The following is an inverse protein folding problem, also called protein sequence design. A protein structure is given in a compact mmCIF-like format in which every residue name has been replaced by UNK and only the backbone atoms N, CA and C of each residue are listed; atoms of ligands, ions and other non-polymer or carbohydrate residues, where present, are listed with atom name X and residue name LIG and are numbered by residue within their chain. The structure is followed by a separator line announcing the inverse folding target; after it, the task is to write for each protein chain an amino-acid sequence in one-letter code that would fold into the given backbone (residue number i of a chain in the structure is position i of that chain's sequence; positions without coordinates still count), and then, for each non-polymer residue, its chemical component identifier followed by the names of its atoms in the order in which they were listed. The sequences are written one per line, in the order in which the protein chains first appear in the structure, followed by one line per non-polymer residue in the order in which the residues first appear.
data_IF_837551305761
#
_entry.id   IF_837551305761
#
_cell.length_a   1.000
_cell.length_b   1.000
_cell.length_c   1.000
_cell.angle_alpha   90.00
_cell.angle_beta   90.00
_cell.angle_gamma   90.00
#
_symmetry.space_group_name_H-M   'P 1'
#
loop_
_entity.id
_entity.type
_entity.pdbx_description
1 polymer ?
#
# COMPACT_ATOMS: atom_id res chain seq x y z
N UNK A 1 54.01 -47.18 -25.08
CA UNK A 1 52.76 -47.15 -23.90
C UNK A 1 51.82 -46.96 -24.30
N UNK A 2 50.69 -48.01 -24.73
CA UNK A 2 50.15 -49.02 -24.56
C UNK A 2 48.69 -47.90 -23.79
N UNK A 3 47.50 -48.30 -24.17
CA UNK A 3 46.50 -47.83 -23.65
C UNK A 3 45.67 -48.30 -22.21
N UNK A 4 44.55 -48.05 -22.02
CA UNK A 4 43.48 -48.19 -21.84
C UNK A 4 42.25 -47.49 -21.96
N UNK A 5 41.59 -46.99 -23.03
CA UNK A 5 40.18 -48.04 -23.40
C UNK A 5 38.63 -47.00 -22.55
N UNK A 6 38.15 -46.59 -22.83
CA UNK A 6 36.51 -45.77 -22.53
C UNK A 6 35.79 -46.65 -22.48
N UNK A 7 34.58 -46.12 -21.10
CA UNK A 7 33.33 -47.02 -21.02
C UNK A 7 32.26 -45.48 -21.23
N UNK A 8 31.36 -45.63 -21.98
CA UNK A 8 30.13 -44.55 -22.23
C UNK A 8 29.07 -45.66 -21.60
N UNK A 9 28.02 -44.99 -20.97
CA UNK A 9 26.68 -45.41 -20.37
C UNK A 9 25.99 -44.43 -20.79
N UNK A 10 25.21 -44.80 -21.97
CA UNK A 10 23.67 -44.59 -22.10
C UNK A 10 22.72 -45.59 -21.57
N UNK A 11 21.23 -45.27 -22.16
CA UNK A 11 20.29 -45.78 -21.03
C UNK A 11 19.23 -46.50 -21.51
N UNK A 12 18.75 -47.38 -20.43
CA UNK A 12 17.64 -48.16 -21.12
C UNK A 12 16.60 -47.96 -19.80
N UNK A 13 15.37 -48.30 -20.13
CA UNK A 13 14.62 -48.40 -20.77
C UNK A 13 13.03 -48.77 -20.60
N UNK A 14 11.81 -48.54 -21.36
CA UNK A 14 10.36 -48.06 -20.77
C UNK A 14 9.78 -49.71 -20.90
N UNK A 15 8.65 -49.62 -19.96
CA UNK A 15 7.74 -50.43 -20.60
C UNK A 15 6.61 -49.54 -20.26
N UNK A 16 5.90 -49.86 -21.37
CA UNK A 16 4.23 -49.00 -21.48
C UNK A 16 2.76 -50.16 -21.29
N UNK A 17 1.87 -49.57 -21.86
CA UNK A 17 0.63 -50.45 -22.04
C UNK A 17 -0.08 -51.07 -20.83
N UNK A 18 -1.26 -50.75 -19.38
CA UNK A 18 -2.40 -51.59 -20.36
C UNK A 18 -3.64 -50.91 -19.15
N UNK A 19 -4.66 -50.67 -20.21
CA UNK A 19 -6.33 -50.06 -19.68
C UNK A 19 -6.97 -51.03 -19.29
N UNK A 20 -7.45 -51.45 -18.16
CA UNK A 20 -8.60 -52.16 -18.34
C UNK A 20 -9.66 -52.19 -17.01
N UNK A 21 -10.85 -51.92 -17.26
CA UNK A 21 -11.84 -51.56 -16.35
C UNK A 21 -12.28 -52.85 -15.62
N UNK A 22 -12.44 -52.93 -14.71
CA UNK A 22 -13.68 -53.73 -13.89
C UNK A 22 -14.90 -52.92 -12.97
N UNK A 23 -15.59 -53.41 -13.10
CA UNK A 23 -17.37 -52.45 -12.39
C UNK A 23 -17.72 -53.94 -11.70
N UNK A 24 -17.81 -53.45 -10.52
CA UNK A 24 -18.80 -54.26 -10.06
C UNK A 24 -19.76 -53.54 -9.18
N UNK A 25 -21.36 -53.07 -10.15
CA UNK A 25 -22.25 -52.66 -9.63
C UNK A 25 -23.04 -53.98 -8.25
N UNK A 26 -24.05 -53.63 -7.48
CA UNK A 26 -25.04 -52.58 -7.04
C UNK A 26 -25.65 -52.71 -5.99
N UNK A 27 -26.06 -51.92 -4.95
CA UNK A 27 -27.65 -52.05 -4.44
C UNK A 27 -28.05 -50.50 -4.03
N UNK A 28 -29.04 -50.26 -4.97
CA UNK A 28 -30.11 -48.85 -4.50
C UNK A 28 -30.79 -49.09 -3.80
N UNK A 29 -30.86 -47.81 -2.99
CA UNK A 29 -32.41 -47.03 -2.17
C UNK A 29 -32.23 -45.18 -2.30
N UNK A 30 -32.58 -44.79 -2.91
CA UNK A 30 -33.96 -44.48 -2.85
C UNK A 30 -33.88 -43.09 -1.79
N UNK A 31 -33.82 -41.69 -2.45
CA UNK A 31 -34.73 -41.02 -2.65
C UNK A 31 -35.57 -40.61 -1.26
N UNK A 32 -35.49 -39.33 -0.25
CA UNK A 32 -36.45 -38.78 0.36
C UNK A 32 -36.14 -37.05 -0.10
N UNK A 33 -36.92 -36.66 -0.73
CA UNK A 33 -37.31 -35.24 -1.00
C UNK A 33 -37.74 -34.63 -0.04
N UNK A 34 -37.25 -34.33 0.43
CA UNK A 34 -37.61 -32.85 1.46
C UNK A 34 -37.62 -31.34 1.87
N UNK A 35 -38.23 -30.87 0.46
CA UNK A 35 -38.83 -29.22 0.35
C UNK A 35 -38.56 -28.94 1.54
N UNK A 36 -38.05 -27.92 1.90
CA UNK A 36 -38.34 -26.34 2.72
C UNK A 36 -38.35 -25.27 2.27
N UNK A 37 -39.57 -24.38 1.70
CA UNK A 37 -39.63 -23.73 1.24
C UNK A 37 -39.18 -22.62 2.16
N UNK A 38 -37.79 -21.38 1.60
CA UNK A 38 -37.86 -20.47 2.10
C UNK A 38 -37.69 -19.08 1.16
N UNK A 39 -38.30 -18.44 1.24
CA UNK A 39 -39.00 -17.35 -0.11
C UNK A 39 -37.56 -16.51 -0.35
N UNK A 40 -37.05 -16.46 -1.30
CA UNK A 40 -36.19 -15.69 -1.49
C UNK A 40 -36.93 -14.00 -2.07
N UNK A 41 -36.79 -13.18 -1.37
CA UNK A 41 -37.22 -11.63 -1.36
C UNK A 41 -36.26 -11.10 -2.18
N UNK A 42 -37.03 -10.43 -3.33
CA UNK A 42 -36.40 -9.85 -4.35
C UNK A 42 -35.17 -8.24 -4.21
N UNK A 43 -34.27 -8.30 -4.20
CA UNK A 43 -33.33 -7.14 -4.24
C UNK A 43 -33.63 -5.99 -4.41
N UNK A 44 -34.35 -5.65 -3.84
CA UNK A 44 -34.69 -4.02 -3.64
C UNK A 44 -32.87 -3.03 -4.10
N UNK A 45 -33.07 -2.34 -5.82
CA UNK A 45 -32.29 -1.90 -6.34
C UNK A 45 -32.03 -0.04 -5.61
N UNK A 46 -32.22 0.27 -4.30
CA UNK A 46 -32.71 1.52 -3.97
C UNK A 46 -31.78 1.74 -2.73
N UNK A 47 -30.13 1.35 -1.94
CA UNK A 47 -29.74 1.66 -1.31
C UNK A 47 -28.91 2.69 -1.43
N UNK A 48 -29.31 3.59 -0.79
CA UNK A 48 -27.89 4.66 -1.35
C UNK A 48 -26.87 3.96 -0.98
N UNK A 49 -25.52 3.90 -1.22
CA UNK A 49 -24.26 3.55 -0.75
C UNK A 49 -23.60 4.06 -0.08
N UNK A 50 -23.76 3.24 1.45
CA UNK A 50 -22.90 3.88 2.72
C UNK A 50 -21.42 3.71 2.24
N UNK A 51 -20.50 4.74 2.65
CA UNK A 51 -19.28 4.66 2.39
C UNK A 51 -18.88 3.51 3.72
N UNK A 52 -18.65 2.19 2.42
CA UNK A 52 -17.97 1.22 3.69
C UNK A 52 -16.75 1.56 3.90
N UNK A 53 -16.27 1.13 5.13
CA UNK A 53 -15.48 0.98 6.35
C UNK A 53 -14.29 -0.20 5.16
N UNK A 54 -13.41 0.48 4.27
CA UNK A 54 -13.24 -0.55 3.02
C UNK A 54 -12.25 -1.00 3.82
N UNK A 55 -11.86 -2.57 3.88
CA UNK A 55 -10.68 -3.30 4.48
C UNK A 55 -10.20 -4.33 3.27
N UNK A 56 -9.13 -3.98 2.86
CA UNK A 56 -7.85 -4.57 1.64
C UNK A 56 -7.13 -5.69 1.80
N UNK A 57 -6.77 -6.80 2.25
CA UNK A 57 -5.69 -7.73 3.05
C UNK A 57 -5.20 -8.13 1.25
N UNK A 58 -3.70 -7.68 2.08
CA UNK A 58 -2.95 -8.42 0.54
C UNK A 58 -2.09 -9.26 1.58
N UNK A 59 -2.09 -10.25 0.76
CA UNK A 59 -1.47 -11.47 1.71
C UNK A 59 -0.16 -11.86 0.40
N UNK A 60 0.84 -11.33 0.55
CA UNK A 60 2.56 -11.49 -0.25
C UNK A 60 2.86 -13.15 0.00
N UNK A 61 3.26 -13.56 -0.58
CA UNK A 61 3.60 -15.62 -0.97
C UNK A 61 5.23 -15.53 -0.20
N UNK A 62 5.50 -14.43 0.38
CA UNK A 62 6.80 -14.89 0.67
C UNK A 62 7.02 -13.65 1.99
N UNK A 63 8.54 -12.99 2.37
CA UNK A 63 8.66 -12.06 3.36
C UNK A 63 9.27 -11.42 2.90
N UNK A 64 9.17 -9.43 3.45
CA UNK A 64 9.53 -8.68 2.64
C UNK A 64 10.54 -7.84 3.48
N UNK A 65 11.27 -6.98 2.94
CA UNK A 65 12.14 -6.40 3.35
C UNK A 65 11.53 -5.01 4.13
N UNK A 66 11.79 -4.49 5.14
CA UNK A 66 11.72 -3.53 6.01
C UNK A 66 11.69 -1.83 4.92
N UNK A 67 12.37 -2.06 4.32
CA UNK A 67 12.80 -1.11 3.34
C UNK A 67 11.53 -1.05 2.30
N UNK A 68 11.30 -2.20 1.85
CA UNK A 68 10.20 -2.57 1.29
C UNK A 68 8.85 -1.83 1.67
N UNK A 69 8.36 -2.33 3.36
CA UNK A 69 7.68 -1.72 4.18
C UNK A 69 7.92 -0.04 4.07
N UNK A 70 8.78 0.30 3.49
CA UNK A 70 9.23 1.67 3.45
C UNK A 70 8.26 2.25 2.38
N UNK A 71 8.66 1.72 1.21
CA UNK A 71 8.16 2.05 -0.31
C UNK A 71 6.87 1.67 -0.14
N UNK A 72 6.30 0.72 0.51
CA UNK A 72 4.77 0.36 0.30
C UNK A 72 3.73 1.93 0.84
N UNK A 73 5.04 2.00 2.16
CA UNK A 73 4.03 3.61 2.57
C UNK A 73 4.29 4.83 1.37
N UNK A 74 5.52 5.01 1.37
CA UNK A 74 5.83 6.20 0.40
C UNK A 74 5.06 6.50 -1.15
N UNK A 75 4.89 4.91 -1.72
CA UNK A 75 4.14 4.81 -2.52
C UNK A 75 2.58 4.72 -2.99
N UNK A 76 2.07 4.40 -1.61
CA UNK A 76 0.84 4.51 -1.29
C UNK A 76 0.09 5.99 -0.54
N UNK A 77 1.05 6.98 -0.03
CA UNK A 77 0.92 8.17 0.18
C UNK A 77 0.76 9.27 -1.21
N UNK A 78 1.99 8.78 -1.93
CA UNK A 78 1.87 9.30 -3.01
C UNK A 78 0.54 9.12 -4.17
N UNK A 79 -0.40 8.01 -3.87
CA UNK A 79 -1.02 7.27 -4.65
C UNK A 79 -2.49 8.20 -3.89
N UNK A 80 -2.38 7.88 -2.94
CA UNK A 80 -3.57 9.05 -2.42
C UNK A 80 -3.82 10.23 -2.30
N UNK A 81 -2.52 10.69 -2.26
CA UNK A 81 -2.59 12.58 -2.71
C UNK A 81 -2.94 12.67 -4.15
N UNK A 82 -2.79 11.91 -5.42
CA UNK A 82 -2.86 11.86 -6.60
C UNK A 82 -4.83 11.70 -6.62
N UNK A 83 -5.44 10.27 -6.23
CA UNK A 83 -6.30 9.89 -6.50
C UNK A 83 -7.61 11.05 -5.61
N UNK A 84 -6.93 11.33 -4.06
CA UNK A 84 -7.51 12.01 -3.93
C UNK A 84 -7.45 14.02 -4.39
N UNK A 85 -6.91 13.83 -5.16
CA UNK A 85 -7.00 15.58 -6.49
C UNK A 85 -5.82 16.02 -5.33
N UNK A 86 -5.15 15.98 -4.23
CA UNK A 86 -4.07 16.65 -3.44
C UNK A 86 -3.39 17.37 -4.40
N UNK A 87 -2.75 16.44 -5.45
CA UNK A 87 -2.00 16.38 -6.57
C UNK A 87 -2.56 16.78 -8.15
N UNK A 88 -1.77 17.62 -8.67
CA UNK A 88 -2.24 17.55 -10.23
C UNK A 88 -2.00 16.45 -10.94
N UNK A 89 -1.09 15.86 -10.11
CA UNK A 89 -0.50 14.97 -11.43
C UNK A 89 -0.13 13.71 -10.41
N UNK A 90 0.56 12.35 -11.29
CA UNK A 90 1.05 11.40 -9.86
C UNK A 90 2.58 12.25 -9.38
N UNK A 91 2.63 12.07 -8.35
CA UNK A 91 4.48 12.63 -7.92
C UNK A 91 5.46 12.10 -9.16
N UNK A 92 5.71 11.63 -9.28
CA UNK A 92 7.09 11.06 -10.24
C UNK A 92 7.00 11.61 -11.53
N UNK A 93 5.65 12.21 -11.61
CA UNK A 93 5.80 12.75 -12.98
C UNK A 93 5.84 14.27 -13.09
N UNK A 94 5.35 15.05 -11.83
CA UNK A 94 5.75 16.13 -10.84
C UNK A 94 6.99 16.24 -10.89
N UNK A 95 8.20 15.24 -10.50
CA UNK A 95 9.30 15.42 -10.41
C UNK A 95 10.01 16.22 -11.77
N UNK A 96 9.36 15.86 -12.44
CA UNK A 96 9.75 16.12 -13.87
C UNK A 96 9.63 17.45 -14.48
N UNK A 97 8.19 17.61 -14.29
CA UNK A 97 7.95 18.94 -14.52
C UNK A 97 8.54 20.45 -13.99
N UNK A 98 8.74 20.13 -12.40
CA UNK A 98 8.86 21.17 -11.73
C UNK A 98 10.14 20.93 -10.93
N UNK A 99 11.21 20.40 -11.67
CA UNK A 99 13.12 20.24 -11.30
C UNK A 99 13.10 21.42 -11.78
N UNK A 100 13.87 22.33 -11.33
CA UNK A 100 14.24 23.27 -11.92
C UNK A 100 15.50 22.91 -12.91
N UNK A 101 15.15 23.91 -13.72
CA UNK A 101 16.13 24.21 -14.74
C UNK A 101 17.45 24.26 -14.65
N UNK A 102 18.45 23.73 -15.30
CA UNK A 102 19.59 24.09 -14.75
C UNK A 102 20.01 25.56 -15.22
N UNK A 103 20.92 26.19 -14.45
CA UNK A 103 21.02 27.80 -15.05
C UNK A 103 21.31 27.71 -16.61
N UNK A 104 21.97 27.05 -17.84
CA UNK A 104 22.41 26.94 -18.30
C UNK A 104 20.63 26.96 -19.54
N UNK A 105 19.53 26.21 -19.02
CA UNK A 105 18.60 26.31 -19.60
C UNK A 105 17.45 27.60 -19.76
N UNK A 106 17.74 28.23 -18.32
CA UNK A 106 16.78 29.93 -18.70
C UNK A 106 17.31 30.74 -19.27
N UNK A 107 18.41 30.66 -20.16
CA UNK A 107 18.77 31.69 -20.85
C UNK A 107 18.15 31.94 -22.53
N UNK A 108 17.40 30.51 -22.46
CA UNK A 108 16.67 30.59 -24.18
C UNK A 108 15.44 30.72 -23.85
N UNK A 109 14.15 31.13 -23.14
CA UNK A 109 13.06 30.84 -22.71
C UNK A 109 12.63 32.65 -21.65
N UNK A 110 13.63 33.59 -22.55
CA UNK A 110 12.80 34.85 -21.89
C UNK A 110 12.03 35.72 -22.74
N UNK A 111 10.88 35.27 -23.15
CA UNK A 111 9.99 35.90 -24.16
C UNK A 111 8.50 35.54 -23.99
N UNK A 112 7.73 35.55 -22.81
CA UNK A 112 6.56 36.07 -22.59
C UNK A 112 6.04 35.76 -21.35
N UNK A 113 4.45 36.57 -21.14
CA UNK A 113 4.68 36.92 -19.89
C UNK A 113 4.30 36.00 -18.76
N UNK A 114 5.00 36.28 -17.49
CA UNK A 114 5.98 35.40 -16.39
C UNK A 114 4.79 35.44 -15.23
N UNK A 115 4.07 36.42 -15.08
CA UNK A 115 3.91 37.13 -13.77
C UNK A 115 3.13 36.10 -12.63
N UNK A 116 2.17 35.37 -13.46
CA UNK A 116 0.97 34.66 -12.84
C UNK A 116 1.37 33.28 -12.88
N UNK A 117 1.67 32.95 -14.11
CA UNK A 117 2.37 31.29 -14.26
C UNK A 117 3.58 31.19 -12.98
N UNK A 118 4.60 32.33 -12.69
CA UNK A 118 5.67 31.70 -11.83
C UNK A 118 5.62 31.98 -10.80
N UNK A 119 4.05 32.49 -10.13
CA UNK A 119 3.78 32.79 -8.23
C UNK A 119 3.27 31.21 -7.96
N UNK A 120 2.28 31.15 -9.51
CA UNK A 120 2.02 29.41 -9.37
C UNK A 120 2.64 28.28 -9.30
N UNK A 121 3.56 28.24 -9.87
CA UNK A 121 5.04 27.32 -10.24
C UNK A 121 5.93 27.01 -9.06
N UNK A 122 5.93 28.15 -8.44
CA UNK A 122 6.75 28.06 -6.94
C UNK A 122 6.06 27.69 -5.35
N UNK A 123 5.00 28.30 -5.59
CA UNK A 123 3.95 27.14 -4.82
C UNK A 123 4.06 25.98 -5.10
N UNK A 124 3.57 25.12 -6.05
CA UNK A 124 4.03 24.13 -6.78
C UNK A 124 4.57 23.28 -6.20
N UNK A 125 6.05 23.98 -6.57
CA UNK A 125 7.46 23.75 -5.87
C UNK A 125 8.06 23.88 -4.84
N UNK A 126 7.36 24.66 -3.96
CA UNK A 126 7.37 24.36 -2.57
C UNK A 126 6.51 23.54 -2.15
N UNK A 127 5.11 22.86 -2.34
CA UNK A 127 4.30 21.68 -1.83
C UNK A 127 5.06 20.47 -2.46
N UNK A 128 5.67 20.13 -3.47
CA UNK A 128 6.57 19.38 -3.87
C UNK A 128 7.81 18.89 -2.80
N UNK A 129 8.37 20.32 -2.83
CA UNK A 129 9.79 19.85 -1.62
C UNK A 129 9.02 19.79 -0.27
N UNK A 130 8.12 20.28 0.12
CA UNK A 130 7.57 19.72 1.32
C UNK A 130 7.03 17.87 1.05
N UNK A 131 6.75 17.45 0.16
CA UNK A 131 6.41 16.44 0.41
C UNK A 131 7.80 15.04 -0.26
N UNK A 132 8.94 16.04 -0.30
CA UNK A 132 10.09 15.27 -1.18
C UNK A 132 10.46 15.27 0.62
N UNK A 133 10.25 16.47 1.60
CA UNK A 133 10.67 16.37 3.37
C UNK A 133 10.11 15.11 3.90
N UNK A 134 8.63 14.98 3.86
CA UNK A 134 8.05 13.93 4.37
C UNK A 134 8.32 12.74 3.71
N UNK A 135 8.36 12.41 3.01
CA UNK A 135 9.11 11.15 2.16
C UNK A 135 10.78 10.70 2.57
N UNK A 136 11.20 11.29 2.51
CA UNK A 136 12.70 11.43 3.69
C UNK A 136 12.79 10.89 4.72
N UNK A 137 12.15 11.56 5.25
CA UNK A 137 11.98 11.56 6.78
C UNK A 137 11.21 9.97 7.36
N UNK A 138 10.60 9.84 6.37
CA UNK A 138 9.88 8.35 6.22
C UNK A 138 10.92 7.34 6.18
N UNK A 139 11.59 7.74 4.89
CA UNK A 139 12.40 6.50 4.83
C UNK A 139 13.96 6.65 6.47
N UNK A 140 13.96 7.37 6.52
CA UNK A 140 14.87 7.80 8.10
C UNK A 140 14.24 7.18 9.45
N UNK A 141 13.19 7.45 9.71
CA UNK A 141 12.17 6.96 10.51
C UNK A 141 12.03 5.34 10.47
N UNK A 142 11.67 4.61 9.28
CA UNK A 142 11.42 3.23 9.02
C UNK A 142 13.20 2.49 8.78
N UNK A 143 14.04 3.18 9.06
CA UNK A 143 15.11 3.07 9.48
C UNK A 143 15.95 3.00 10.81
N UNK A 144 15.11 3.26 11.73
CA UNK A 144 15.41 3.70 13.02
C UNK A 144 14.70 2.95 13.48
N UNK A 145 13.21 2.14 12.99
CA UNK A 145 12.24 1.61 13.77
C UNK A 145 11.59 0.80 12.75
N UNK A 146 10.73 -0.32 13.50
CA UNK A 146 9.80 -1.22 12.45
C UNK A 146 8.59 -0.46 12.44
N UNK A 147 7.61 -0.58 12.06
CA UNK A 147 6.93 0.79 12.09
C UNK A 147 5.21 -0.41 11.78
N UNK A 148 4.74 -1.01 12.43
CA UNK A 148 3.77 -1.85 12.80
C UNK A 148 2.64 -0.89 11.99
N UNK A 149 2.03 0.61 12.26
CA UNK A 149 0.70 1.19 11.30
C UNK A 149 1.53 2.38 10.97
N UNK A 150 0.69 2.80 9.99
CA UNK A 150 1.02 4.16 9.23
C UNK A 150 -0.48 4.37 9.18
N UNK A 151 -1.09 6.48 9.42
CA UNK A 151 -2.02 6.72 9.19
C UNK A 151 -1.81 7.91 8.33
N UNK A 152 -2.44 8.20 7.09
CA UNK A 152 -2.41 9.41 6.16
C UNK A 152 -3.71 10.12 6.57
N UNK A 153 -3.94 10.88 7.31
CA UNK A 153 -4.95 11.76 7.23
C UNK A 153 -5.53 13.04 6.80
N UNK A 154 -6.53 13.56 6.03
CA UNK A 154 -6.79 14.30 4.98
C UNK A 154 -8.04 15.35 5.66
N UNK A 155 -7.45 16.72 5.96
CA UNK A 155 -8.46 17.13 6.21
C UNK A 155 -8.91 17.44 7.84
N UNK A 156 -9.42 18.82 8.60
CA UNK A 156 -9.42 18.59 10.18
C UNK A 156 -8.20 18.39 10.40
N UNK A 157 -8.08 17.91 11.70
CA UNK A 157 -6.71 17.90 12.60
C UNK A 157 -6.44 16.32 12.62
N UNK A 158 -5.53 15.67 13.20
CA UNK A 158 -4.97 14.48 13.69
C UNK A 158 -6.21 13.48 14.42
N UNK A 159 -6.38 14.33 15.51
CA UNK A 159 -7.56 13.44 15.95
C UNK A 159 -9.12 13.45 15.40
N UNK A 160 -9.34 14.21 14.66
CA UNK A 160 -10.94 14.50 13.79
C UNK A 160 -10.38 14.76 12.29
N UNK A 161 -10.29 14.00 11.41
CA UNK A 161 -10.22 14.19 9.82
C UNK A 161 -10.98 14.13 9.33
N UNK A 162 -11.35 14.50 7.75
CA UNK A 162 -12.12 14.55 7.06
C UNK A 162 -12.30 13.24 6.57
N UNK A 163 -10.96 12.95 6.27
CA UNK A 163 -10.93 11.24 6.00
C UNK A 163 -9.42 10.63 6.46
N UNK A 164 -9.05 9.61 6.81
CA UNK A 164 -8.07 9.12 6.83
C UNK A 164 -8.25 7.56 6.45
N UNK A 165 -7.02 7.21 6.09
CA UNK A 165 -6.29 6.03 5.42
C UNK A 165 -5.74 5.32 6.21
N UNK A 166 -5.59 4.13 6.34
CA UNK A 166 -4.74 3.15 7.13
C UNK A 166 -3.76 2.60 6.72
N UNK A 167 -2.32 1.92 6.53
CA UNK A 167 -1.83 1.01 6.70
C UNK A 167 -1.42 0.14 7.20
N UNK A 168 -1.29 -0.89 7.28
CA UNK A 168 -1.14 -2.18 8.73
C UNK A 168 0.04 -3.18 8.13
N UNK A 169 0.97 -3.04 8.60
CA UNK A 169 2.06 -3.51 8.68
C UNK A 169 2.53 -4.69 9.62
N UNK A 170 1.96 -4.79 10.56
CA UNK A 170 1.87 -5.32 11.98
C UNK A 170 2.08 -7.08 11.73
N UNK A 171 1.50 -7.49 10.98
CA UNK A 171 1.49 -8.81 10.31
C UNK A 171 3.02 -9.34 9.11
N UNK A 172 3.52 -8.24 9.04
CA UNK A 172 5.07 -8.57 8.13
C UNK A 172 6.17 -8.94 9.16
N UNK A 173 6.52 -10.25 8.68
CA UNK A 173 7.41 -10.38 9.56
C UNK A 173 9.04 -9.86 9.62
N UNK A 174 9.59 -9.30 10.86
CA UNK A 174 10.45 -8.55 10.96
C UNK A 174 11.87 -9.35 10.64
N UNK A 175 12.30 -8.39 10.32
CA UNK A 175 13.79 -9.05 9.38
C UNK A 175 14.38 -10.21 8.65
N UNK A 176 13.83 -10.54 8.18
CA UNK A 176 14.01 -11.24 6.81
C UNK A 176 15.15 -11.30 5.37
N UNK A 177 16.40 -10.92 6.02
CA UNK A 177 17.65 -9.78 5.62
C UNK A 177 17.35 -11.06 3.57
N UNK A 178 17.32 -12.09 3.95
CA UNK A 178 18.10 -13.14 3.06
C UNK A 178 17.40 -13.93 2.29
N UNK A 179 15.75 -13.71 2.13
CA UNK A 179 14.88 -14.30 1.46
C UNK A 179 13.85 -13.20 1.12
N UNK A 180 14.10 -12.08 1.10
CA UNK A 180 12.75 -10.80 1.15
C UNK A 180 12.52 -10.82 -0.73
N UNK A 181 11.06 -11.07 -1.22
CA UNK A 181 10.27 -10.43 -2.42
C UNK A 181 10.59 -9.62 -2.88
N UNK A 182 10.37 -9.55 -4.28
CA UNK A 182 10.87 -8.15 -5.37
C UNK A 182 9.92 -7.09 -4.73
N UNK A 183 10.20 -5.73 -4.45
CA UNK A 183 9.39 -4.92 -3.73
C UNK A 183 8.37 -4.39 -4.64
N UNK A 184 8.87 -4.65 -6.00
CA UNK A 184 8.45 -3.78 -7.26
C UNK A 184 7.33 -5.29 -7.30
N UNK A 185 7.31 -6.46 -7.18
CA UNK A 185 6.52 -7.07 -7.34
C UNK A 185 5.05 -7.24 -6.19
N UNK A 186 5.45 -6.85 -5.05
CA UNK A 186 4.75 -6.43 -3.99
C UNK A 186 3.82 -5.14 -4.12
N UNK A 187 4.46 -3.78 -4.59
CA UNK A 187 3.57 -2.93 -4.53
C UNK A 187 2.69 -3.26 -5.73
N UNK A 188 3.13 -3.44 -6.91
CA UNK A 188 2.11 -4.03 -8.05
C UNK A 188 0.75 -4.83 -7.10
N UNK A 189 1.22 -5.94 -6.56
CA UNK A 189 0.45 -6.30 -5.81
C UNK A 189 -1.04 -5.98 -4.76
N UNK A 190 -0.26 -5.09 -4.19
CA UNK A 190 -0.36 -4.20 -3.10
C UNK A 190 -1.54 -3.37 -4.16
N UNK A 191 -1.55 -2.24 -5.47
CA UNK A 191 -1.90 -1.69 -5.81
C UNK A 191 -3.39 -2.64 -6.61
N UNK A 192 -2.80 -3.66 -7.20
CA UNK A 192 -3.88 -4.38 -8.05
C UNK A 192 -4.87 -4.41 -6.54
N UNK A 193 -4.25 -4.63 -5.86
CA UNK A 193 -5.96 -5.33 -4.42
C UNK A 193 -6.78 -3.90 -3.80
N UNK A 194 -5.91 -2.79 -4.39
CA UNK A 194 -6.30 -1.65 -3.90
C UNK A 194 -7.56 -1.15 -4.99
N UNK A 195 -6.83 -1.27 -5.68
CA UNK A 195 -7.91 -0.92 -7.06
C UNK A 195 -8.96 -1.98 -7.52
N UNK A 196 -9.02 -3.27 -6.79
CA UNK A 196 -10.05 -4.63 -7.48
C UNK A 196 -10.86 -4.33 -6.31
N UNK A 197 -10.75 -3.77 -5.20
CA UNK A 197 -11.38 -3.36 -4.06
C UNK A 197 -12.05 -1.92 -4.46
N UNK A 198 -11.92 -1.44 -5.27
CA UNK A 198 -12.47 -0.38 -5.74
C UNK A 198 -12.48 1.21 -4.87
N UNK A 199 -11.60 1.28 -4.14
CA UNK A 199 -11.25 2.31 -3.70
C UNK A 199 -10.79 3.45 -4.26
N UNK A 200 -11.36 4.58 -3.77
CA UNK A 200 -11.43 5.71 -4.44
C UNK A 200 -12.43 6.01 -5.08
N UNK A 201 -13.54 5.02 -4.72
CA UNK A 201 -14.66 5.71 -6.25
C UNK A 201 -15.76 6.61 -5.87
N UNK A 202 -15.07 7.86 -5.13
CA UNK A 202 -16.14 8.59 -5.25
C UNK A 202 -16.23 9.87 -6.28
N UNK A 203 -17.04 10.17 -6.49
CA UNK A 203 -17.58 11.49 -7.54
C UNK A 203 -17.39 12.18 -7.65
N UNK A 204 -17.72 12.73 -5.82
CA UNK A 204 -17.16 13.89 -5.73
C UNK A 204 -15.98 14.47 -5.39
N UNK A 205 -15.65 15.22 -6.55
CA UNK A 205 -14.17 16.13 -6.25
C UNK A 205 -13.81 16.55 -4.86
N UNK A 206 -12.96 16.24 -4.22
CA UNK A 206 -12.93 16.46 -2.71
C UNK A 206 -12.45 18.35 -2.74
N UNK A 207 -12.31 18.95 -1.60
CA UNK A 207 -11.43 20.01 -1.64
C UNK A 207 -10.60 20.06 -1.35
N UNK A 208 -9.33 20.80 -1.92
CA UNK A 208 -7.77 20.90 -1.51
C UNK A 208 -7.69 20.81 0.19
N UNK A 209 -7.41 19.50 0.84
CA UNK A 209 -6.83 19.22 2.17
C UNK A 209 -5.53 19.60 2.43
N UNK A 210 -4.99 19.82 3.92
CA UNK A 210 -3.99 19.35 4.75
C UNK A 210 -4.30 17.92 4.88
N UNK A 211 -3.09 17.35 4.64
CA UNK A 211 -2.65 16.00 5.16
C UNK A 211 -0.97 15.60 6.50
N UNK A 212 -2.18 15.02 7.15
CA UNK A 212 -1.14 14.84 7.92
C UNK A 212 -0.44 13.42 8.10
N UNK A 213 0.65 12.94 8.43
CA UNK A 213 1.29 11.96 8.45
C UNK A 213 1.53 11.43 9.80
N UNK A 214 0.67 9.79 10.03
CA UNK A 214 1.29 9.28 11.44
C UNK A 214 1.77 8.19 11.23
N UNK A 215 2.70 7.78 11.94
CA UNK A 215 3.25 6.19 11.83
C UNK A 215 3.73 5.86 13.40
N UNK A 216 3.37 4.35 13.49
CA UNK A 216 3.96 3.87 15.07
C UNK A 216 5.44 3.54 14.76
N UNK A 217 6.02 3.76 15.75
CA UNK A 217 7.57 3.50 15.96
C UNK A 217 7.95 3.20 17.57
N UNK A 218 8.86 2.38 17.58
CA UNK A 218 9.44 2.31 19.07
C UNK A 218 9.91 3.52 19.90
N UNK A 219 9.24 3.36 21.03
CA UNK A 219 9.34 4.45 22.06
C UNK A 219 10.58 4.95 22.25
N UNK A 220 11.63 4.51 22.41
CA UNK A 220 13.09 4.46 22.09
C UNK A 220 14.19 4.58 21.09
N UNK A 221 13.11 4.94 20.00
CA UNK A 221 13.90 4.74 18.60
C UNK A 221 14.81 6.06 17.88
N UNK A 222 14.84 6.95 19.10
CA UNK A 222 15.95 8.34 18.90
C UNK A 222 14.91 9.18 17.85
N UNK A 223 13.89 8.65 17.29
CA UNK A 223 13.30 9.81 16.18
C UNK A 223 13.37 10.93 16.58
N UNK A 224 13.60 12.03 16.27
CA UNK A 224 13.91 13.23 16.43
C UNK A 224 13.09 14.35 15.55
N UNK A 225 12.82 14.24 14.54
CA UNK A 225 11.52 14.78 13.34
C UNK A 225 10.63 14.61 13.64
N UNK A 226 9.94 13.20 13.15
CA UNK A 226 8.98 13.25 13.88
C UNK A 226 8.11 12.93 15.52
N UNK A 227 7.15 14.02 15.87
CA UNK A 227 6.79 14.44 17.44
C UNK A 227 6.02 13.14 17.92
N UNK A 228 6.56 12.80 19.16
CA UNK A 228 5.55 11.90 19.26
C UNK A 228 4.16 12.13 20.16
N UNK A 229 3.47 11.09 19.84
CA UNK A 229 2.07 11.48 20.44
C UNK A 229 1.43 10.54 21.52
N UNK A 230 1.90 10.69 22.91
CA UNK A 230 1.46 9.28 24.02
C UNK A 230 0.12 9.23 23.84
N UNK A 231 -0.58 10.24 23.81
CA UNK A 231 -2.48 9.85 24.32
C UNK A 231 -3.09 9.95 23.28
N UNK A 232 -2.45 9.83 21.74
CA UNK A 232 -2.97 9.63 20.58
C UNK A 232 -4.30 8.21 20.50
N UNK A 233 -5.40 8.54 19.85
CA UNK A 233 -6.34 7.76 19.70
C UNK A 233 -7.01 7.61 18.40
N UNK A 234 -6.78 6.50 17.28
CA UNK A 234 -7.23 6.41 16.12
C UNK A 234 -8.61 6.94 16.27
N UNK A 235 -8.85 7.83 15.08
CA UNK A 235 -10.40 8.74 15.12
C UNK A 235 -11.33 7.19 14.63
N UNK A 236 -12.35 7.54 15.45
CA UNK A 236 -13.66 6.76 15.08
C UNK A 236 -14.36 7.20 13.72
N UNK A 237 -14.18 7.89 13.06
CA UNK A 237 -14.85 8.51 11.83
C UNK A 237 -14.32 9.46 10.85
N UNK A 238 -14.75 9.40 9.69
CA UNK A 238 -14.02 9.64 8.46
C UNK A 238 -13.00 8.40 7.86
N UNK A 239 -12.74 7.01 8.41
CA UNK A 239 -11.98 6.11 7.44
C UNK A 239 -12.88 5.66 6.39
N UNK A 240 -11.39 5.51 6.14
CA UNK A 240 -12.17 4.96 3.78
C UNK A 240 -11.35 3.79 3.37
N UNK A 241 -10.12 3.36 4.28
CA UNK A 241 -9.66 2.52 3.47
C UNK A 241 -8.68 2.14 4.76
N UNK A 242 -9.02 0.79 5.28
CA UNK A 242 -7.44 0.22 5.73
C UNK A 242 -6.51 -1.12 4.89
N UNK A 243 -5.40 -1.12 4.72
CA UNK A 243 -4.68 -1.42 3.48
C UNK A 243 -3.84 -2.68 4.94
N UNK A 244 -3.84 -3.94 5.17
CA UNK A 244 -4.05 -5.32 5.85
C UNK A 244 -2.97 -5.90 5.16
N UNK A 245 -1.62 -5.55 5.06
CA UNK A 245 0.18 -6.77 4.79
C UNK A 245 0.09 -7.24 5.74
N UNK A 246 0.32 -8.91 4.74
CA UNK A 246 0.80 -9.94 5.52
C UNK A 246 1.69 -10.65 4.75
N UNK A 247 2.10 -12.03 5.11
CA UNK A 247 2.98 -12.88 4.50
C UNK A 247 2.86 -14.60 4.88
N UNK A 248 1.78 -14.20 4.64
CA UNK A 248 1.40 -16.34 5.34
C UNK A 248 1.86 -17.13 6.29
N UNK A 249 2.20 -16.27 6.83
CA UNK A 249 2.87 -16.66 8.42
C UNK A 249 2.15 -16.74 9.69
N UNK A 250 2.25 -17.77 10.62
CA UNK A 250 1.39 -17.29 11.76
C UNK A 250 1.46 -16.20 12.51
N UNK A 251 0.38 -15.73 13.07
CA UNK A 251 0.40 -14.06 13.57
C UNK A 251 1.33 -14.14 14.51
N UNK A 252 2.02 -12.76 14.19
CA UNK A 252 2.88 -12.19 15.77
C UNK A 252 1.95 -12.09 16.55
N UNK A 253 2.49 -12.09 17.85
CA UNK A 253 2.06 -12.14 19.38
C UNK A 253 1.83 -11.14 19.20
N UNK A 254 0.10 -10.54 19.88
CA UNK A 254 -0.44 -8.85 20.13
C UNK A 254 0.48 -8.41 20.94
N UNK A 255 1.71 -8.80 21.81
CA UNK A 255 2.28 -8.00 22.76
C UNK A 255 3.83 -7.58 22.00
N UNK A 256 3.92 -7.82 21.07
CA UNK A 256 5.17 -7.25 20.39
C UNK A 256 4.79 -5.42 20.26
N UNK A 257 3.60 -4.83 20.05
CA UNK A 257 3.88 -3.99 19.95
C UNK A 257 3.31 -2.79 20.80
N UNK A 258 3.38 -2.95 21.89
CA UNK A 258 3.01 -2.54 23.37
C UNK A 258 3.97 -1.22 23.58
N UNK A 259 5.49 -1.54 23.52
CA UNK A 259 6.40 -0.26 23.26
C UNK A 259 6.05 0.76 22.16
N UNK A 260 5.17 0.02 21.38
CA UNK A 260 5.34 1.39 20.36
C UNK A 260 4.62 2.52 20.21
N UNK A 261 4.32 3.84 20.17
CA UNK A 261 3.73 4.82 20.04
C UNK A 261 3.41 5.31 19.15
N UNK A 262 2.49 6.15 18.87
CA UNK A 262 2.27 7.03 17.51
C UNK A 262 2.95 8.49 17.62
N UNK A 263 3.79 8.85 16.65
CA UNK A 263 4.68 10.11 15.74
C UNK A 263 3.84 10.58 14.83
N UNK A 264 4.05 11.74 14.67
CA UNK A 264 3.56 13.10 13.63
C UNK A 264 4.34 13.44 13.17
N UNK A 265 4.68 13.48 11.65
CA UNK A 265 4.96 14.49 10.87
C UNK A 265 4.82 16.04 11.82
N UNK A 266 5.75 16.99 12.22
CA UNK A 266 5.35 18.27 12.43
C UNK A 266 5.12 18.94 11.29
N UNK A 267 5.07 18.62 9.75
CA UNK A 267 4.34 19.32 8.89
C UNK A 267 3.17 18.86 8.62
N UNK A 268 2.52 19.76 8.15
CA UNK A 268 1.16 19.42 7.31
C UNK A 268 1.10 19.62 5.42
N UNK A 269 1.03 18.38 4.95
CA UNK A 269 1.37 18.65 3.54
C UNK A 269 -0.40 19.32 2.77
N UNK A 270 -0.21 20.45 2.08
CA UNK A 270 -1.09 21.23 1.54
C UNK A 270 -1.08 20.47 -0.03
N UNK A 271 -2.57 20.43 -0.53
CA UNK A 271 -3.08 19.91 -1.68
C UNK A 271 -3.22 20.85 -2.41
N UNK A 272 -2.30 21.37 -3.86
CA UNK A 272 -2.43 21.62 -4.64
C UNK A 272 -3.36 21.23 -6.02
N UNK A 273 -3.64 22.26 -6.94
CA UNK A 273 -4.39 21.82 -8.42
C UNK A 273 -3.94 23.43 -8.86
N UNK A 274 -3.70 23.01 -10.15
CA UNK A 274 -2.91 24.29 -11.50
C UNK A 274 -3.15 23.66 -12.57
#
# INVERSE_FOLDING_TARGET
MAAPEAEVLSPASVPDLEWYEKSEETHASQIELLETSSTQEPLNPSEPFCPRDCMVPVVFPGPVSQEGCCQFTCELLKHIMYQRQQLPLPYEQLKNFYRKPSPQAEEMLKKKPRATTEVSSRKCQQAVAELESVLSHLEDFFARTLVPRVLILLGGNSLSPKEFYELDLSLLAPYSVDQSLSTAACLRRLFRAIFMADAFSELQAPPLMGTIIMAQGHRDCGEDWFQPKLNYRVPSRGHKLTVTLSCGRPSIRTTAWEDYIWFQAPVTLKGFRE
#
